data_IF_525644505114
#
_entry.id   IF_525644505114
#
_cell.length_a   1.000
_cell.length_b   1.000
_cell.length_c   1.000
_cell.angle_alpha   90.00
_cell.angle_beta   90.00
_cell.angle_gamma   90.00
#
_symmetry.space_group_name_H-M   'P 1'
#
loop_
_entity.id
_entity.type
_entity.pdbx_description
1 polymer ?
#
# COMPACT_ATOMS: atom_id res chain seq x y z
N UNK A 1 12.94 13.95 14.09
CA UNK A 1 12.11 14.09 14.70
C UNK A 1 11.61 12.47 14.34
N UNK A 2 11.95 11.69 15.33
CA UNK A 2 11.52 10.46 15.12
C UNK A 2 9.35 9.76 15.41
N UNK A 3 9.55 8.97 14.26
CA UNK A 3 8.44 8.17 14.15
C UNK A 3 8.43 6.69 14.65
N UNK A 4 7.31 6.65 15.34
CA UNK A 4 7.07 5.01 15.50
C UNK A 4 6.19 4.18 14.56
N UNK A 5 6.65 2.85 14.25
CA UNK A 5 6.32 2.26 13.11
C UNK A 5 4.55 2.34 12.80
N UNK A 6 3.72 2.34 14.51
CA UNK A 6 2.47 2.57 14.53
C UNK A 6 2.21 3.90 14.61
N UNK A 7 3.20 5.19 13.99
CA UNK A 7 2.30 6.53 13.91
C UNK A 7 1.39 6.43 12.91
N UNK A 8 0.34 7.95 13.14
CA UNK A 8 -0.63 7.52 12.28
C UNK A 8 -0.10 8.44 10.89
N UNK A 9 -0.50 8.68 9.63
CA UNK A 9 -0.32 8.61 8.65
C UNK A 9 0.08 10.35 8.55
N UNK A 10 -1.29 10.95 9.66
CA UNK A 10 -0.45 12.34 9.66
C UNK A 10 0.71 12.82 10.07
N UNK A 11 1.45 11.79 11.02
CA UNK A 11 2.34 12.33 11.79
C UNK A 11 3.55 11.77 10.80
N UNK A 12 3.47 10.48 9.96
CA UNK A 12 4.43 10.15 9.26
C UNK A 12 4.52 11.52 7.98
N UNK A 13 3.57 11.59 7.50
CA UNK A 13 3.60 13.04 6.27
C UNK A 13 4.39 14.04 7.13
N UNK A 14 3.88 14.33 8.19
CA UNK A 14 4.45 15.56 9.18
C UNK A 14 6.04 15.66 8.79
N UNK A 15 6.38 14.45 9.52
CA UNK A 15 7.70 13.82 9.66
C UNK A 15 8.75 13.69 8.27
N UNK A 16 8.20 13.72 7.50
CA UNK A 16 8.33 14.02 5.84
C UNK A 16 8.99 14.85 5.08
N UNK A 17 7.83 16.13 5.80
CA UNK A 17 7.62 17.70 5.34
C UNK A 17 7.41 17.24 3.72
N UNK A 18 6.33 16.34 3.65
CA UNK A 18 5.13 16.25 2.40
C UNK A 18 3.88 17.02 2.35
N UNK A 19 4.03 17.72 1.22
CA UNK A 19 2.67 18.20 1.16
C UNK A 19 1.48 17.11 0.30
N UNK A 20 0.44 17.37 0.06
CA UNK A 20 -0.41 16.00 0.18
C UNK A 20 0.01 15.82 -1.19
N UNK A 21 0.07 16.40 -2.48
CA UNK A 21 0.72 15.80 -3.71
C UNK A 21 1.90 14.93 -3.59
N UNK A 22 2.60 15.36 -3.20
CA UNK A 22 4.15 14.81 -2.58
C UNK A 22 4.01 13.87 -2.02
N UNK A 23 3.08 13.99 -0.94
CA UNK A 23 2.99 12.52 -0.06
C UNK A 23 2.30 11.17 -1.25
N UNK A 24 0.83 11.53 -2.00
CA UNK A 24 0.57 10.56 -3.05
C UNK A 24 1.91 9.91 -3.72
N UNK A 25 2.41 10.99 -4.16
CA UNK A 25 3.63 10.56 -5.05
C UNK A 25 4.51 9.27 -4.65
N UNK A 26 4.98 10.11 -3.00
CA UNK A 26 5.68 8.95 -2.60
C UNK A 26 5.16 7.85 -2.19
N UNK A 27 3.19 7.57 -1.43
CA UNK A 27 3.07 6.28 -1.71
C UNK A 27 2.75 5.51 -2.45
N UNK A 28 2.71 6.19 -4.32
CA UNK A 28 2.85 5.45 -5.32
C UNK A 28 4.10 4.74 -5.77
N UNK A 29 5.35 5.41 -5.57
CA UNK A 29 6.77 5.19 -5.53
C UNK A 29 6.76 4.07 -5.06
N UNK A 30 6.80 3.74 -3.21
CA UNK A 30 6.78 3.34 -2.07
C UNK A 30 5.90 1.80 -2.83
N UNK A 31 4.92 1.66 -3.27
CA UNK A 31 4.05 0.65 -3.23
C UNK A 31 4.65 0.00 -4.94
N UNK A 32 4.93 0.45 -6.05
CA UNK A 32 5.77 -0.09 -6.70
C UNK A 32 7.53 -0.75 -6.58
N UNK A 33 8.00 -0.25 -5.90
CA UNK A 33 9.03 -1.11 -5.07
C UNK A 33 8.90 -2.18 -4.16
N UNK A 34 7.80 -1.94 -3.06
CA UNK A 34 7.28 -2.60 -2.52
C UNK A 34 6.74 -4.23 -3.60
N UNK A 35 5.86 -3.86 -4.57
CA UNK A 35 5.83 -5.01 -5.55
C UNK A 35 7.08 -5.75 -6.32
N UNK A 36 8.08 -5.06 -6.84
CA UNK A 36 9.20 -5.57 -6.79
C UNK A 36 9.96 -6.63 -6.17
N UNK A 37 9.71 -5.74 -4.83
CA UNK A 37 10.65 -6.67 -3.49
C UNK A 37 10.33 -7.94 -3.58
N UNK A 38 8.78 -7.95 -3.39
CA UNK A 38 7.92 -8.76 -3.29
C UNK A 38 7.64 -10.23 -4.27
N UNK A 39 7.77 -9.58 -5.68
CA UNK A 39 7.53 -10.53 -6.42
C UNK A 39 9.36 -11.03 -6.86
N UNK A 40 10.44 -10.25 -6.51
CA UNK A 40 11.61 -10.91 -6.33
C UNK A 40 12.19 -12.20 -4.99
N UNK A 41 11.39 -11.60 -3.76
CA UNK A 41 11.48 -12.20 -2.89
C UNK A 41 10.39 -12.70 -1.72
N UNK A 42 9.42 -13.33 -1.97
CA UNK A 42 8.11 -13.34 -1.52
C UNK A 42 8.23 -14.20 -0.31
N UNK A 43 9.27 -14.51 0.37
CA UNK A 43 9.71 -15.01 1.62
C UNK A 43 9.95 -14.08 2.60
N UNK A 44 10.05 -12.67 2.42
CA UNK A 44 10.09 -11.60 2.71
C UNK A 44 8.66 -11.40 3.53
N UNK A 45 7.74 -11.93 4.31
CA UNK A 45 6.90 -11.94 5.14
C UNK A 45 6.38 -10.32 5.98
N UNK A 46 7.60 -9.56 6.36
CA UNK A 46 7.39 -8.73 7.08
C UNK A 46 8.40 -7.41 6.89
N UNK A 47 8.92 -6.19 6.97
CA UNK A 47 9.71 -5.30 6.44
C UNK A 47 11.08 -5.73 7.75
N UNK A 48 10.84 -5.97 8.98
CA UNK A 48 11.68 -6.50 9.26
C UNK A 48 13.08 -7.75 9.16
N UNK A 49 12.21 -8.48 8.29
CA UNK A 49 13.06 -9.83 7.38
C UNK A 49 13.73 -9.57 6.10
N UNK A 50 13.95 -8.32 5.67
CA UNK A 50 14.25 -7.69 4.94
C UNK A 50 15.94 -7.66 5.45
N UNK A 51 16.69 -7.73 4.76
CA UNK A 51 18.03 -7.18 5.65
C UNK A 51 18.45 -5.96 4.90
N UNK A 52 19.06 -5.65 6.37
CA UNK A 52 19.61 -3.78 6.34
C UNK A 52 19.99 -3.71 5.08
N UNK A 53 21.01 -3.86 4.32
CA UNK A 53 21.63 -3.82 3.47
C UNK A 53 20.86 -3.36 1.82
N UNK A 54 19.32 -4.07 1.87
CA UNK A 54 18.49 -3.94 1.20
C UNK A 54 17.29 -3.08 1.12
N UNK A 55 17.24 -2.24 2.76
CA UNK A 55 16.42 -1.58 3.08
C UNK A 55 17.53 -0.07 3.32
N UNK A 56 18.71 -0.11 3.15
CA UNK A 56 19.66 1.19 3.17
C UNK A 56 19.49 1.66 1.73
N UNK A 57 19.73 0.22 0.20
CA UNK A 57 19.49 0.97 -0.77
C UNK A 57 18.41 0.88 -1.12
N UNK A 58 17.04 0.72 -0.69
CA UNK A 58 15.45 1.04 -0.90
C UNK A 58 15.55 2.38 -0.49
N UNK A 59 15.91 2.67 0.35
CA UNK A 59 16.20 4.39 1.07
C UNK A 59 16.55 5.24 -0.04
N UNK A 60 17.94 5.14 -0.63
CA UNK A 60 18.47 5.34 -1.50
C UNK A 60 17.78 5.80 -2.74
N UNK A 61 17.50 4.73 -3.40
CA UNK A 61 17.11 4.48 -4.56
C UNK A 61 15.37 5.17 -4.71
N UNK A 62 14.48 5.28 -3.54
CA UNK A 62 12.96 6.44 -3.17
C UNK A 62 13.67 7.44 -3.01
N UNK A 63 15.09 8.03 -2.16
CA UNK A 63 15.22 9.60 -2.18
C UNK A 63 15.92 10.30 -3.34
N UNK A 64 16.59 8.90 -4.10
CA UNK A 64 16.52 9.30 -5.54
C UNK A 64 15.88 9.68 -6.60
N UNK A 65 14.20 9.20 -6.53
CA UNK A 65 13.66 9.04 -7.63
C UNK A 65 12.91 10.42 -6.45
N UNK A 66 12.47 10.43 -5.51
CA UNK A 66 11.96 11.56 -4.63
C UNK A 66 12.80 13.41 -4.97
N UNK A 67 14.15 13.41 -4.80
CA UNK A 67 14.58 14.41 -5.72
C UNK A 67 14.51 14.58 -7.16
N UNK A 68 14.20 13.32 -8.32
CA UNK A 68 13.83 13.64 -9.36
C UNK A 68 12.83 14.71 -9.98
N UNK A 69 11.90 14.45 -8.77
CA UNK A 69 11.37 15.49 -8.77
C UNK A 69 10.77 16.37 -7.64
N UNK A 70 11.85 16.58 -6.99
CA UNK A 70 12.21 18.07 -6.38
C UNK A 70 10.95 17.76 -4.91
N UNK A 71 10.91 16.54 -4.38
CA UNK A 71 10.35 16.15 -3.34
C UNK A 71 11.44 15.91 -2.03
N UNK A 72 11.10 16.35 -1.03
CA UNK A 72 11.93 16.57 0.15
C UNK A 72 12.04 15.16 0.45
N UNK A 73 13.72 14.24 0.86
CA UNK A 73 13.89 13.41 0.93
C UNK A 73 13.19 12.62 2.55
N UNK A 74 13.08 11.41 2.47
CA UNK A 74 12.57 10.93 3.66
C UNK A 74 13.62 10.29 4.34
N UNK A 75 13.57 9.78 5.55
CA UNK A 75 14.17 9.13 6.32
C UNK A 75 14.04 7.31 6.87
N UNK A 76 14.69 7.03 7.44
CA UNK A 76 14.93 5.74 7.83
C UNK A 76 13.70 5.40 8.65
N UNK A 77 12.99 6.54 9.40
CA UNK A 77 11.94 6.19 10.06
C UNK A 77 10.21 6.44 9.33
N UNK A 78 10.76 7.17 8.49
CA UNK A 78 9.27 7.48 7.79
C UNK A 78 9.17 6.28 6.75
N UNK A 79 10.28 5.24 5.77
CA UNK A 79 10.80 4.01 4.87
C UNK A 79 10.00 3.21 6.48
N UNK A 80 10.66 3.00 7.03
CA UNK A 80 10.68 2.03 8.28
C UNK A 80 8.59 1.92 8.52
N UNK A 81 8.39 2.93 8.59
CA UNK A 81 6.76 2.89 8.68
C UNK A 81 5.81 2.26 7.83
N UNK A 82 6.55 2.95 6.65
CA UNK A 82 5.99 2.59 5.14
C UNK A 82 5.90 1.48 4.35
N UNK A 83 7.41 0.54 4.44
CA UNK A 83 7.05 -0.41 3.98
C UNK A 83 7.05 -1.83 4.91
N UNK A 84 6.82 -1.44 6.15
CA UNK A 84 5.80 -1.88 7.40
C UNK A 84 4.40 -2.53 6.87
N UNK A 85 3.99 -1.27 6.67
CA UNK A 85 2.58 -1.25 5.99
C UNK A 85 2.46 -1.93 4.60
N UNK A 86 3.11 -1.26 4.00
CA UNK A 86 2.98 -1.70 2.48
C UNK A 86 3.52 -3.78 2.15
N UNK A 87 4.35 -4.03 2.70
CA UNK A 87 4.52 -5.73 2.70
C UNK A 87 3.62 -6.55 3.39
N UNK A 88 2.76 -5.54 4.51
CA UNK A 88 1.69 -6.15 5.38
C UNK A 88 0.63 -6.46 4.10
N UNK A 89 0.36 -4.95 3.64
CA UNK A 89 -0.80 -5.41 3.01
C UNK A 89 -0.78 -5.98 1.36
N UNK A 90 0.61 -6.29 1.09
CA UNK A 90 0.84 -7.52 0.22
C UNK A 90 0.94 -8.60 0.05
N UNK A 91 1.23 -9.11 1.56
CA UNK A 91 0.86 -10.59 1.79
C UNK A 91 -0.74 -10.41 2.53
N UNK A 92 -1.65 -9.42 2.45
CA UNK A 92 -2.68 -9.92 2.62
C UNK A 92 -3.82 -10.28 1.47
N UNK A 93 -3.14 -9.70 0.23
CA UNK A 93 -3.95 -9.50 -0.58
C UNK A 93 -3.80 -11.16 -1.49
N UNK A 94 -2.29 -11.80 -1.23
CA UNK A 94 -2.55 -13.27 -1.28
C UNK A 94 -3.37 -13.82 -1.30
N UNK A 95 -3.22 -14.07 0.49
CA UNK A 95 -4.22 -14.43 1.12
C UNK A 95 -5.66 -14.98 0.77
N UNK A 96 -6.13 -13.56 0.53
CA UNK A 96 -7.98 -13.19 0.20
C UNK A 96 -8.16 -14.03 -0.67
N UNK A 97 -7.18 -13.92 -2.14
CA UNK A 97 -7.72 -14.56 -3.78
C UNK A 97 -8.14 -15.81 -3.18
N UNK A 98 -8.03 -16.85 -2.44
CA UNK A 98 -7.63 -17.97 -2.57
C UNK A 98 -8.73 -18.28 -1.72
N UNK A 99 -10.05 -17.52 -1.37
CA UNK A 99 -10.99 -17.96 -0.60
C UNK A 99 -12.52 -16.97 -0.92
N UNK A 100 -12.39 -17.00 -2.22
CA UNK A 100 -13.60 -16.48 -3.03
C UNK A 100 -14.12 -17.48 -4.31
N UNK A 101 -14.56 -18.50 -4.09
CA UNK A 101 -14.95 -19.71 -4.63
C UNK A 101 -15.87 -20.60 -3.73
N UNK A 102 -17.30 -20.37 -3.38
CA UNK A 102 -17.65 -21.28 -2.77
C UNK A 102 -18.54 -20.47 -1.39
N UNK A 103 -19.87 -20.67 -1.39
CA UNK A 103 -21.36 -21.01 -1.77
C UNK A 103 -22.21 -20.20 -1.28
N UNK A 104 -23.34 -19.58 -2.55
CA UNK A 104 -24.60 -19.47 -2.26
C UNK A 104 -25.72 -19.87 -3.22
N UNK A 105 -25.76 -21.25 -3.26
CA UNK A 105 -27.25 -21.68 -3.98
C UNK A 105 -28.13 -21.59 -2.92
N UNK A 106 -28.92 -20.83 -3.13
CA UNK A 106 -29.81 -20.58 -2.10
C UNK A 106 -31.21 -19.92 -2.38
N UNK A 107 -31.73 -20.70 -3.32
CA UNK A 107 -33.46 -20.09 -3.79
C UNK A 107 -34.20 -18.77 -3.95
N UNK A 108 -35.25 -18.89 -4.62
CA UNK A 108 -36.75 -18.16 -4.74
C UNK A 108 -36.58 -17.23 -5.80
N UNK A 109 -37.74 -17.80 -6.89
CA UNK A 109 -38.05 -16.39 -7.43
C UNK A 109 -39.06 -15.70 -6.90
N UNK A 110 -38.78 -14.37 -7.09
CA UNK A 110 -39.15 -13.20 -6.16
C UNK A 110 -39.17 -11.80 -7.39
N UNK A 111 -39.63 -11.53 -8.24
CA UNK A 111 -39.91 -10.01 -8.24
C UNK A 111 -39.74 -9.23 -8.25
N UNK A 112 -39.11 -7.96 -9.00
CA UNK A 112 -39.44 -6.73 -9.07
C UNK A 112 -38.48 -5.89 -8.28
N UNK A 113 -38.31 -4.66 -8.43
CA UNK A 113 -37.92 -3.21 -8.20
C UNK A 113 -36.53 -2.58 -8.45
N UNK A 114 -36.47 -1.69 -9.28
CA UNK A 114 -35.89 -0.50 -9.47
C UNK A 114 -34.64 -0.57 -8.99
N UNK A 115 -33.57 -0.38 -9.46
CA UNK A 115 -32.56 1.17 -9.73
C UNK A 115 -31.43 0.76 -10.50
N UNK A 116 -31.03 1.29 -11.64
CA UNK A 116 -30.15 1.91 -12.20
C UNK A 116 -28.36 1.56 -12.37
N UNK A 117 -27.98 0.64 -13.91
CA UNK A 117 -27.05 0.19 -14.06
C UNK A 117 -25.83 0.45 -13.30
N UNK A 118 -25.17 -0.61 -12.73
CA UNK A 118 -23.72 -0.57 -11.96
C UNK A 118 -22.89 -1.44 -13.26
N UNK A 119 -22.67 -0.59 -14.34
CA UNK A 119 -21.35 -1.61 -15.41
C UNK A 119 -20.60 -2.19 -14.61
N UNK A 120 -20.30 -3.20 -15.02
CA UNK A 120 -18.95 -4.00 -14.79
C UNK A 120 -17.50 -3.51 -15.13
N UNK A 121 -17.26 -2.22 -14.57
CA UNK A 121 -15.79 -1.98 -14.44
C UNK A 121 -14.78 -2.89 -13.80
N UNK A 122 -14.37 -3.56 -14.90
CA UNK A 122 -12.84 -4.31 -14.00
C UNK A 122 -12.41 -3.26 -13.33
N UNK A 123 -12.39 -3.73 -11.80
CA UNK A 123 -11.71 -2.97 -10.85
C UNK A 123 -10.38 -2.86 -10.68
N UNK A 124 -9.56 -1.76 -11.60
CA UNK A 124 -8.23 -2.26 -11.77
C UNK A 124 -8.03 -1.43 -10.28
N UNK A 125 -7.30 -1.66 -9.67
CA UNK A 125 -7.18 -1.60 -7.77
C UNK A 125 -6.84 0.43 -8.10
N UNK A 126 -7.38 1.28 -6.89
CA UNK A 126 -6.66 2.29 -7.18
C UNK A 126 -6.18 2.34 -5.55
N UNK A 127 -4.49 2.46 -5.19
CA UNK A 127 -3.84 2.35 -4.32
C UNK A 127 -4.25 3.66 -3.56
N UNK A 128 -4.88 4.78 -3.79
CA UNK A 128 -5.41 6.09 -2.59
C UNK A 128 -6.85 5.46 -2.19
N UNK A 129 -7.55 4.73 -3.13
CA UNK A 129 -9.13 5.01 -2.80
C UNK A 129 -8.87 3.60 -2.10
N UNK A 130 -8.42 2.62 -1.91
CA UNK A 130 -8.06 1.29 -1.10
C UNK A 130 -7.37 1.31 0.06
N UNK A 131 -6.18 2.75 0.22
CA UNK A 131 -5.85 2.49 1.81
C UNK A 131 -6.62 3.77 2.39
N UNK A 132 -8.00 4.07 1.97
CA UNK A 132 -8.91 5.03 2.84
C UNK A 132 -9.68 4.53 3.63
N UNK A 133 -9.62 3.11 3.05
CA UNK A 133 -11.13 2.46 3.54
C UNK A 133 -11.00 1.60 4.65
N UNK A 134 -9.62 1.16 5.17
CA UNK A 134 -9.38 0.42 6.21
C UNK A 134 -9.12 0.60 7.49
N UNK A 135 -9.27 2.33 7.89
CA UNK A 135 -8.86 2.63 8.91
C UNK A 135 -9.47 4.23 9.81
N UNK A 136 -10.76 3.38 10.16
CA UNK A 136 -11.83 3.93 10.73
C UNK A 136 -11.20 4.25 12.21
#
# INVERSE_FOLDING_TARGET
MSIQVRAKRSDARAAAGHNPTQWKRFLTLTWEETEKLYHSQPSWSSWSKVPANVQTQLLETLNESLAQEEIPKITVEVLNWRMAQAIRTAHKKTNNDDTSQSEASGATVGEANQQSGKDAASGRYDPVRDLVRDFQ
#
